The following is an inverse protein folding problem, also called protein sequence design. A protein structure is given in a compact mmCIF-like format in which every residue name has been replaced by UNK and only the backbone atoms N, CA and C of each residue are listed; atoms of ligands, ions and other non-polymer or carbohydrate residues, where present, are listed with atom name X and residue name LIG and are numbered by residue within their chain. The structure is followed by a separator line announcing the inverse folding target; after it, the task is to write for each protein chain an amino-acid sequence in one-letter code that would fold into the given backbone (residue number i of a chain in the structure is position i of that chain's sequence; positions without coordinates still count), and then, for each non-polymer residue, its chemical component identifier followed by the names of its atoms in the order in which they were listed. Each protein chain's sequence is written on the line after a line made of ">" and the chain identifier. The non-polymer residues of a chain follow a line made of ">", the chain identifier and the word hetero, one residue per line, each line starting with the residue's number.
data_IF_237795094616
#
_entry.id   IF_237795094616
#
_cell.length_a   1.000
_cell.length_b   1.000
_cell.length_c   1.000
_cell.angle_alpha   90.00
_cell.angle_beta   90.00
_cell.angle_gamma   90.00
#
_symmetry.space_group_name_H-M   'P 1'
#
loop_
_entity.id
_entity.type
_entity.pdbx_description
1 polymer ?
#
# COMPACT_ATOMS: atom_id res chain seq x y z
N UNK A 1 3.26 4.66 -30.69
CA UNK A 1 4.07 3.04 -30.65
C UNK A 1 5.34 3.68 -32.17
N UNK A 2 6.61 3.33 -31.41
CA UNK A 2 7.82 3.58 -32.11
C UNK A 2 7.96 2.15 -33.58
N UNK A 3 7.51 2.14 -34.62
CA UNK A 3 7.83 1.06 -35.71
C UNK A 3 8.98 1.27 -36.56
N UNK A 4 9.41 0.52 -36.73
CA UNK A 4 10.62 0.59 -37.24
C UNK A 4 10.50 0.17 -38.90
N UNK A 5 11.21 0.97 -39.75
CA UNK A 5 10.97 0.54 -41.21
C UNK A 5 11.62 -0.48 -41.52
N UNK A 6 11.65 -1.40 -42.79
CA UNK A 6 12.48 -2.51 -42.76
C UNK A 6 11.59 -2.72 -44.24
N UNK A 7 12.35 -3.65 -44.79
CA UNK A 7 12.69 -4.06 -46.10
C UNK A 7 11.18 -4.75 -46.36
N UNK A 8 10.69 -4.96 -47.67
CA UNK A 8 9.55 -5.60 -47.93
C UNK A 8 9.44 -7.01 -48.10
N UNK A 9 10.12 -7.60 -47.84
CA UNK A 9 11.02 -9.48 -47.97
C UNK A 9 11.22 -9.62 -46.51
N UNK A 10 10.98 -8.54 -45.51
CA UNK A 10 11.92 -8.53 -43.91
C UNK A 10 11.09 -9.81 -43.46
N UNK A 11 11.53 -10.76 -42.43
CA UNK A 11 10.46 -11.87 -41.75
C UNK A 11 10.27 -11.36 -40.73
N UNK A 12 10.74 -9.91 -40.01
CA UNK A 12 10.04 -9.57 -39.22
C UNK A 12 8.96 -8.57 -39.09
N UNK A 13 8.33 -8.92 -40.76
CA UNK A 13 6.72 -8.36 -40.78
C UNK A 13 5.66 -8.43 -39.98
N UNK A 14 5.91 -9.74 -39.24
CA UNK A 14 4.54 -10.11 -38.48
C UNK A 14 4.51 -9.72 -37.44
N UNK A 15 5.99 -9.18 -36.87
CA UNK A 15 5.76 -8.29 -35.28
C UNK A 15 5.20 -6.70 -35.63
N UNK A 16 4.14 -6.87 -34.56
CA UNK A 16 3.64 -5.21 -34.49
C UNK A 16 4.98 -3.94 -34.48
N UNK A 17 6.12 -4.43 -34.06
CA UNK A 17 7.40 -2.82 -34.24
C UNK A 17 7.92 -2.83 -35.51
N UNK A 18 7.32 -3.74 -36.64
CA UNK A 18 8.28 -3.45 -38.02
C UNK A 18 7.45 -2.89 -39.10
N UNK A 19 7.86 -2.30 -39.95
CA UNK A 19 6.52 -1.64 -40.93
C UNK A 19 7.45 -1.97 -42.31
N UNK A 20 6.69 -2.56 -43.29
CA UNK A 20 7.18 -2.55 -44.65
C UNK A 20 7.66 -1.31 -45.43
N UNK A 21 8.59 -1.11 -46.01
CA UNK A 21 8.64 0.47 -46.99
C UNK A 21 7.57 1.21 -47.33
N UNK A 22 7.34 -0.35 -48.58
CA UNK A 22 6.10 0.50 -49.14
C UNK A 22 4.49 1.00 -48.56
N UNK A 23 4.47 0.44 -47.04
CA UNK A 23 3.38 0.76 -45.96
C UNK A 23 4.13 2.39 -45.75
N UNK A 24 5.45 1.98 -45.64
CA UNK A 24 5.96 3.08 -44.77
C UNK A 24 5.78 4.81 -45.74
N UNK A 25 5.61 4.31 -47.16
CA UNK A 25 6.00 5.34 -47.58
C UNK A 25 4.49 6.04 -47.73
N UNK A 26 3.07 5.34 -47.61
CA UNK A 26 1.22 5.66 -47.70
C UNK A 26 1.74 6.94 -46.54
N UNK A 27 2.51 7.01 -45.55
CA UNK A 27 2.45 8.03 -44.62
C UNK A 27 3.54 8.82 -44.61
N UNK A 28 4.64 8.42 -45.02
CA UNK A 28 5.86 9.78 -45.11
C UNK A 28 7.03 9.05 -46.57
N UNK A 29 6.82 9.91 -47.54
CA UNK A 29 7.94 9.19 -48.64
C UNK A 29 9.33 9.31 -48.59
N UNK A 30 9.52 10.67 -47.70
CA UNK A 30 11.16 10.31 -46.93
C UNK A 30 11.56 9.35 -46.61
N UNK A 31 10.72 8.59 -45.73
CA UNK A 31 11.48 7.44 -44.90
C UNK A 31 11.98 6.28 -45.73
N UNK A 32 12.65 5.89 -45.23
CA UNK A 32 14.29 4.85 -45.37
C UNK A 32 14.61 3.79 -44.57
N UNK A 33 14.90 2.73 -45.10
CA UNK A 33 14.93 1.15 -44.20
C UNK A 33 15.56 2.03 -43.08
N UNK A 34 15.56 0.92 -41.71
CA UNK A 34 16.36 1.69 -40.85
C UNK A 34 15.29 2.91 -39.57
N UNK A 35 15.22 3.54 -40.44
CA UNK A 35 14.47 4.75 -40.20
C UNK A 35 12.96 4.71 -39.09
N UNK A 36 12.48 5.42 -38.29
CA UNK A 36 11.72 5.21 -37.24
C UNK A 36 10.25 5.79 -36.95
N UNK A 37 9.18 5.62 -37.27
CA UNK A 37 7.73 5.99 -37.36
C UNK A 37 7.38 6.43 -36.26
N UNK A 38 6.76 7.28 -35.46
CA UNK A 38 5.99 7.51 -34.77
C UNK A 38 4.10 6.83 -34.79
N UNK A 39 3.49 6.44 -34.74
CA UNK A 39 2.57 5.82 -35.24
C UNK A 39 1.88 6.20 -33.52
N UNK A 40 0.75 6.97 -33.90
CA UNK A 40 -0.18 7.49 -32.58
C UNK A 40 -1.73 6.56 -33.51
N UNK A 41 -1.68 5.35 -32.38
CA UNK A 41 -2.60 4.22 -32.13
C UNK A 41 -4.10 4.99 -31.66
N UNK A 42 -4.96 5.64 -32.35
CA UNK A 42 -6.14 6.04 -32.02
C UNK A 42 -7.23 5.43 -31.63
N UNK A 43 -7.62 5.39 -30.29
CA UNK A 43 -8.23 4.42 -29.46
C UNK A 43 -9.75 4.16 -30.77
N UNK A 44 -10.37 4.85 -31.26
CA UNK A 44 -11.38 4.44 -32.42
C UNK A 44 -10.89 4.06 -33.37
N UNK A 45 -9.43 3.41 -33.78
CA UNK A 45 -9.58 2.83 -34.68
C UNK A 45 -9.55 1.30 -34.53
N UNK A 46 -9.49 1.07 -32.69
CA UNK A 46 -9.17 -0.20 -32.07
C UNK A 46 -10.51 -0.52 -32.10
N UNK A 47 -10.59 -1.83 -32.78
CA UNK A 47 -12.01 -2.63 -32.30
C UNK A 47 -12.66 -2.43 -30.59
N UNK A 48 -13.76 -2.94 -30.32
CA UNK A 48 -14.45 -2.83 -29.25
C UNK A 48 -13.64 -4.16 -28.22
N UNK A 49 -13.48 -4.58 -28.73
CA UNK A 49 -12.35 -5.71 -28.01
C UNK A 49 -11.72 -5.68 -27.27
N UNK A 50 -10.33 -4.73 -28.36
CA UNK A 50 -9.00 -4.13 -27.75
C UNK A 50 -9.38 -3.13 -27.06
N UNK A 51 -10.35 -2.00 -27.14
CA UNK A 51 -10.71 -1.14 -26.77
C UNK A 51 -10.59 -1.59 -25.22
N UNK A 52 -11.96 -2.47 -25.02
CA UNK A 52 -12.00 -3.41 -23.69
C UNK A 52 -10.96 -4.13 -23.46
N UNK A 53 -10.03 -4.39 -24.07
CA UNK A 53 -8.68 -4.83 -23.16
C UNK A 53 -7.80 -3.81 -22.78
N UNK A 54 -7.62 -3.25 -23.77
CA UNK A 54 -7.00 -2.21 -22.61
C UNK A 54 -7.19 -1.17 -21.37
N UNK A 55 -8.59 -0.67 -21.68
CA UNK A 55 -9.40 -0.11 -20.25
C UNK A 55 -9.17 -1.08 -19.07
N UNK A 56 -9.33 -2.39 -19.36
CA UNK A 56 -9.08 -3.16 -18.09
C UNK A 56 -7.50 -3.65 -17.81
N UNK A 57 -6.43 -3.29 -18.77
CA UNK A 57 -5.51 -3.42 -18.23
C UNK A 57 -4.45 -2.22 -17.61
N UNK A 58 -5.04 -1.08 -18.27
CA UNK A 58 -4.87 0.35 -17.32
C UNK A 58 -5.66 0.48 -16.29
N UNK A 59 -6.56 0.02 -16.00
CA UNK A 59 -7.50 0.05 -14.54
C UNK A 59 -6.91 -0.77 -13.96
N UNK A 60 -5.92 -2.37 -14.14
CA UNK A 60 -5.18 -2.96 -13.68
C UNK A 60 -4.05 -2.15 -12.99
N UNK A 61 -3.35 -0.87 -14.21
CA UNK A 61 -2.04 -0.37 -13.35
C UNK A 61 -2.44 0.51 -12.35
N UNK A 62 -3.33 1.23 -12.33
CA UNK A 62 -3.92 2.08 -11.92
C UNK A 62 -4.08 1.64 -10.68
N UNK A 63 -4.18 0.49 -10.32
CA UNK A 63 -4.95 0.08 -9.13
C UNK A 63 -3.59 -0.43 -8.27
N UNK A 64 -2.98 -0.73 -8.87
CA UNK A 64 -1.81 -1.67 -8.47
C UNK A 64 -1.16 -0.55 -8.24
N UNK A 65 -0.80 0.72 -8.63
CA UNK A 65 -0.21 1.99 -7.98
C UNK A 65 -0.61 3.17 -7.25
N UNK A 66 -2.06 2.41 -6.90
CA UNK A 66 -2.81 3.09 -5.66
C UNK A 66 -2.02 2.35 -4.51
N UNK A 67 -2.36 0.42 -4.33
CA UNK A 67 -2.13 -0.06 -3.70
C UNK A 67 -0.72 -0.20 -3.21
N UNK A 68 0.42 0.29 -4.07
CA UNK A 68 2.11 0.45 -3.81
C UNK A 68 1.93 1.81 -2.84
N UNK A 69 1.37 2.72 -3.58
CA UNK A 69 1.21 4.24 -2.23
C UNK A 69 0.66 4.06 -1.07
N UNK A 70 -0.33 3.43 -1.01
CA UNK A 70 -0.97 2.72 0.49
C UNK A 70 -0.24 1.96 1.06
N UNK A 71 0.55 1.13 0.50
CA UNK A 71 1.38 -0.10 1.54
C UNK A 71 2.29 0.93 2.02
N UNK A 72 3.71 1.66 1.32
CA UNK A 72 4.59 2.79 1.74
C UNK A 72 3.85 3.74 2.49
N UNK A 73 2.84 4.46 2.53
CA UNK A 73 2.08 4.90 3.70
C UNK A 73 1.81 4.58 5.04
N UNK A 74 1.42 3.43 4.79
CA UNK A 74 0.70 2.61 6.05
C UNK A 74 2.13 1.71 6.57
N UNK A 75 2.99 1.23 6.06
CA UNK A 75 4.68 0.77 5.83
C UNK A 75 5.39 1.65 7.10
N UNK A 76 5.38 2.67 6.79
CA UNK A 76 6.34 3.56 6.96
C UNK A 76 5.51 4.20 8.67
N UNK A 77 4.38 3.74 8.95
CA UNK A 77 3.37 4.38 10.41
C UNK A 77 3.69 2.87 11.12
N UNK A 78 4.56 1.58 10.40
CA UNK A 78 4.12 0.64 11.66
C UNK A 78 5.00 0.95 12.81
N UNK A 79 4.44 0.62 13.85
CA UNK A 79 4.18 0.75 15.15
C UNK A 79 3.68 2.28 15.74
N UNK A 80 3.16 2.84 14.65
CA UNK A 80 2.49 4.46 15.44
C UNK A 80 0.98 4.23 15.91
N UNK A 81 0.48 4.51 16.74
CA UNK A 81 -0.63 4.75 17.20
C UNK A 81 -1.42 4.68 16.16
N UNK A 82 -2.80 4.11 15.98
CA UNK A 82 -4.23 4.88 14.31
C UNK A 82 -5.18 4.15 15.56
N UNK A 83 -6.13 5.00 15.20
CA UNK A 83 -7.53 5.00 15.29
C UNK A 83 -8.38 4.23 14.41
N UNK A 84 -9.31 3.83 15.00
CA UNK A 84 -10.13 2.84 13.77
C UNK A 84 -11.72 2.41 13.98
N UNK A 85 -12.59 2.22 13.39
CA UNK A 85 -13.64 1.64 13.71
C UNK A 85 -13.99 0.48 13.40
N UNK A 86 -14.42 -0.54 14.64
CA UNK A 86 -14.83 -2.10 14.36
C UNK A 86 -16.11 -1.99 13.42
N UNK A 87 -15.64 -2.48 12.38
CA UNK A 87 -16.95 -2.96 11.27
C UNK A 87 -17.46 -4.02 11.34
N UNK A 88 -16.39 -5.08 11.77
CA UNK A 88 -17.11 -6.72 11.63
C UNK A 88 -15.91 -7.02 12.78
N UNK A 89 -16.80 -8.54 13.54
CA UNK A 89 -16.03 -9.45 14.22
C UNK A 89 -16.28 -10.59 13.80
N UNK A 90 -15.53 -11.55 13.28
CA UNK A 90 -15.71 -13.32 12.67
C UNK A 90 -16.06 -13.88 13.92
N UNK A 91 -16.03 -15.36 13.78
CA UNK A 91 -16.28 -16.44 14.41
C UNK A 91 -15.47 -16.84 15.18
N UNK A 92 -13.93 -16.29 14.87
CA UNK A 92 -12.70 -17.13 15.06
C UNK A 92 -12.17 -15.72 16.35
N UNK A 93 -13.08 -14.53 16.64
CA UNK A 93 -12.92 -13.59 17.21
C UNK A 93 -11.81 -12.45 16.50
N UNK A 94 -11.46 -12.36 15.61
CA UNK A 94 -10.58 -11.42 14.62
C UNK A 94 -11.61 -10.33 14.65
N UNK A 95 -11.03 -9.12 14.55
CA UNK A 95 -11.88 -7.94 14.74
C UNK A 95 -11.33 -7.09 13.25
N UNK A 96 -12.28 -6.65 12.61
CA UNK A 96 -12.07 -5.73 11.39
C UNK A 96 -12.24 -4.26 11.65
N UNK A 97 -11.20 -3.51 11.44
CA UNK A 97 -11.31 -2.30 12.07
C UNK A 97 -11.01 -1.38 10.69
N UNK A 98 -11.92 -0.14 10.57
CA UNK A 98 -11.68 0.30 9.33
C UNK A 98 -10.92 1.96 9.59
N UNK A 99 -9.59 1.90 9.04
CA UNK A 99 -8.75 3.19 8.96
C UNK A 99 -8.72 3.44 8.24
N UNK A 100 -9.00 5.28 8.09
CA UNK A 100 -8.69 5.83 7.00
C UNK A 100 -9.95 4.86 5.44
N UNK A 101 -8.58 5.02 4.91
CA UNK A 101 -9.13 4.13 3.80
C UNK A 101 -9.14 2.95 3.79
N UNK A 102 -8.58 2.26 4.31
CA UNK A 102 -8.36 0.52 4.40
C UNK A 102 -8.62 0.06 5.48
N UNK A 103 -8.90 -1.47 5.48
CA UNK A 103 -9.59 -2.37 6.31
C UNK A 103 -8.11 -2.99 6.72
N UNK A 104 -8.07 -2.89 8.11
CA UNK A 104 -6.97 -3.67 8.83
C UNK A 104 -7.70 -4.76 9.94
N UNK A 105 -7.04 -5.81 10.15
CA UNK A 105 -7.12 -6.81 10.97
C UNK A 105 -6.61 -6.84 12.33
N UNK A 106 -6.85 -6.76 13.31
CA UNK A 106 -6.60 -7.21 14.72
C UNK A 106 -7.13 -8.78 15.11
N UNK A 107 -6.39 -9.76 14.86
CA UNK A 107 -6.14 -10.86 15.31
C UNK A 107 -6.35 -11.15 16.57
N UNK A 108 -7.11 -12.26 17.62
CA UNK A 108 -7.59 -12.52 18.57
C UNK A 108 -6.21 -12.55 19.86
N UNK A 109 -5.24 -13.08 18.81
CA UNK A 109 -3.64 -13.00 20.12
C UNK A 109 -3.43 -11.62 20.21
N UNK A 110 -4.33 -10.34 18.94
CA UNK A 110 -3.05 -9.48 18.92
C UNK A 110 -4.23 -8.47 19.80
N UNK A 111 -5.40 -8.71 20.32
CA UNK A 111 -6.15 -8.20 21.12
C UNK A 111 -6.08 -8.31 22.81
N UNK A 112 -5.76 -7.88 23.53
CA UNK A 112 -5.70 -7.80 25.15
C UNK A 112 -7.16 -8.99 25.55
N UNK A 113 -6.47 -9.94 26.50
CA UNK A 113 -7.25 -10.87 26.92
C UNK A 113 -8.59 -9.65 27.70
N UNK A 114 -10.04 -10.89 27.36
CA UNK A 114 -10.70 -10.13 28.05
C UNK A 114 -11.52 -8.87 27.30
N UNK A 115 -11.54 -8.06 26.38
CA UNK A 115 -11.65 -7.18 25.35
C UNK A 115 -12.67 -7.45 24.29
N UNK A 116 -13.60 -7.08 24.58
CA UNK A 116 -14.79 -7.53 23.57
C UNK A 116 -15.33 -6.12 23.04
N UNK A 117 -15.19 -5.96 21.30
CA UNK A 117 -15.45 -5.06 20.77
C UNK A 117 -16.89 -5.22 20.03
N UNK A 118 -17.82 -3.54 19.90
CA UNK A 118 -18.55 -4.14 19.24
C UNK A 118 -18.45 -3.26 17.75
N UNK A 119 -19.28 -3.83 16.94
CA UNK A 119 -19.45 -2.81 15.53
C UNK A 119 -19.79 -1.73 15.91
N UNK A 120 -18.99 -0.42 15.26
CA UNK A 120 -19.07 0.93 15.67
C UNK A 120 -18.15 1.36 16.92
N UNK A 121 -17.79 0.56 17.53
CA UNK A 121 -16.44 1.36 19.05
C UNK A 121 -15.71 1.79 17.97
N UNK A 122 -14.87 2.66 18.56
CA UNK A 122 -13.50 3.07 18.09
C UNK A 122 -12.57 2.91 19.08
N UNK A 123 -11.53 2.15 18.46
CA UNK A 123 -10.62 1.22 18.92
C UNK A 123 -8.86 2.09 18.34
N UNK A 124 -8.36 2.06 19.52
CA UNK A 124 -7.04 2.65 19.43
C UNK A 124 -5.86 1.29 19.36
N UNK A 125 -5.06 1.53 18.24
CA UNK A 125 -4.14 0.09 18.22
C UNK A 125 -2.89 1.13 17.72
N UNK A 126 -1.88 -0.29 17.49
CA UNK A 126 -0.70 -0.01 16.23
C UNK A 126 -0.72 -0.60 15.56
N UNK A 127 0.03 -0.07 14.56
CA UNK A 127 0.41 -1.09 13.37
C UNK A 127 1.35 -2.00 13.56
N UNK A 128 0.94 -3.21 13.62
CA UNK A 128 1.92 -4.46 13.47
C UNK A 128 2.85 -4.88 12.35
N UNK A 129 2.04 -4.77 11.50
CA UNK A 129 2.93 -5.52 10.05
C UNK A 129 1.71 -4.72 8.49
N UNK A 130 2.36 -4.50 7.70
CA UNK A 130 2.18 -4.71 6.45
C UNK A 130 2.11 -5.41 5.18
N UNK A 131 1.92 -6.05 4.33
CA UNK A 131 2.08 -6.92 3.70
C UNK A 131 1.48 -6.41 2.42
N UNK A 132 1.69 -6.96 1.13
CA UNK A 132 1.19 -6.27 -0.03
C UNK A 132 0.49 -7.84 -0.61
N UNK A 133 -0.07 -8.44 -0.61
CA UNK A 133 -0.59 -10.05 -1.03
C UNK A 133 -1.29 -9.48 -2.70
N UNK A 134 -0.54 -10.37 -3.49
CA UNK A 134 -1.03 -10.45 -5.21
C UNK A 134 -2.28 -10.40 -5.61
N UNK A 135 -2.99 -11.38 -4.58
CA UNK A 135 -5.07 -11.66 -5.12
C UNK A 135 -5.54 -10.49 -3.83
N UNK A 136 -5.02 -10.56 -3.04
CA UNK A 136 -6.02 -10.34 -1.77
C UNK A 136 -5.39 -8.34 -1.43
N UNK A 137 -4.43 -7.76 -1.94
CA UNK A 137 -3.97 -6.38 -1.86
C UNK A 137 -3.19 -6.24 -1.10
N UNK A 138 -3.81 -4.82 0.07
CA UNK A 138 -2.58 -4.67 0.96
C UNK A 138 -3.49 -5.43 2.60
N UNK A 139 -2.68 -6.19 3.13
CA UNK A 139 -3.14 -6.61 4.48
C UNK A 139 -2.44 -5.90 5.41
N UNK A 140 -3.13 -5.02 6.48
CA UNK A 140 -2.96 -4.38 7.70
C UNK A 140 -3.29 -5.22 8.84
N UNK A 141 -2.37 -5.12 9.52
CA UNK A 141 -2.35 -6.05 11.12
C UNK A 141 -2.03 -5.43 11.88
N UNK A 142 -3.42 -5.43 12.95
CA UNK A 142 -3.00 -4.47 13.70
C UNK A 142 -2.93 -5.10 15.15
N UNK A 143 -2.54 -4.36 16.35
CA UNK A 143 -1.95 -5.11 17.54
C UNK A 143 -2.29 -3.84 18.65
N UNK A 144 -2.94 -4.58 19.90
CA UNK A 144 -3.02 -4.16 21.63
C UNK A 144 -2.07 -4.66 22.30
N UNK A 145 -1.48 -5.94 21.55
CA UNK A 145 -0.89 -6.55 22.33
C UNK A 145 1.05 -6.22 22.65
N UNK A 146 1.54 -5.69 21.74
CA UNK A 146 2.77 -4.98 21.71
C UNK A 146 3.09 -4.36 22.35
N UNK A 147 4.54 -4.52 22.88
CA UNK A 147 5.03 -3.52 23.37
C UNK A 147 5.29 -1.92 23.17
N UNK A 148 4.86 -2.14 21.44
CA UNK A 148 5.23 -0.50 20.90
C UNK A 148 3.25 -0.17 21.03
N UNK A 149 2.91 -0.73 21.27
CA UNK A 149 1.05 -0.31 21.56
C UNK A 149 1.45 0.87 22.98
N UNK A 150 1.53 0.65 24.01
CA UNK A 150 2.44 0.90 25.14
C UNK A 150 3.05 2.32 25.40
N UNK A 151 4.37 2.23 24.42
CA UNK A 151 5.18 3.33 24.15
C UNK A 151 4.48 4.33 23.26
N UNK A 152 3.85 3.99 21.94
CA UNK A 152 2.88 4.93 21.36
C UNK A 152 1.78 5.46 22.38
N UNK A 153 0.93 4.64 23.16
CA UNK A 153 0.21 5.40 24.30
C UNK A 153 0.97 6.50 25.10
N UNK A 154 2.16 5.99 25.54
CA UNK A 154 2.80 7.33 26.43
C UNK A 154 3.23 8.61 25.60
N UNK A 155 3.59 8.18 24.51
CA UNK A 155 4.21 9.38 23.66
C UNK A 155 3.07 10.21 23.16
N UNK A 156 1.68 9.64 23.15
CA UNK A 156 0.56 10.68 22.45
C UNK A 156 0.03 11.41 24.08
N UNK A 157 0.11 10.85 25.07
CA UNK A 157 -0.53 11.07 26.96
C UNK A 157 0.55 11.90 27.37
N UNK A 158 2.04 11.87 27.40
CA UNK A 158 2.90 12.55 28.26
C UNK A 158 3.43 12.96 27.52
N UNK A 159 3.41 14.77 27.69
CA UNK A 159 4.17 15.95 26.88
C UNK A 159 5.78 15.54 27.17
N UNK A 160 6.29 15.60 27.90
CA UNK A 160 7.33 15.67 28.14
C UNK A 160 8.64 14.17 27.34
N UNK A 161 7.43 12.87 27.37
CA UNK A 161 8.15 12.20 25.82
C UNK A 161 7.65 12.36 24.76
N UNK A 162 6.46 12.99 24.21
CA UNK A 162 6.73 13.65 23.15
C UNK A 162 7.94 14.80 22.72
N UNK A 163 8.18 15.09 23.64
CA UNK A 163 9.00 16.58 23.04
C UNK A 163 10.58 16.09 23.47
N UNK A 164 10.93 14.35 23.63
CA UNK A 164 12.00 14.55 24.11
C UNK A 164 12.68 14.55 25.12
N UNK A 165 11.69 15.14 26.06
CA UNK A 165 12.79 15.50 27.70
C UNK A 165 12.89 14.35 28.53
N UNK A 166 12.30 13.30 28.34
CA UNK A 166 12.40 11.88 28.90
C UNK A 166 12.04 10.94 27.78
N UNK A 167 13.07 9.78 27.87
CA UNK A 167 12.92 8.96 26.59
C UNK A 167 12.51 7.62 27.08
N UNK A 168 12.00 6.85 26.91
CA UNK A 168 11.59 5.52 26.64
C UNK A 168 12.76 4.69 26.59
N UNK A 169 13.67 3.84 27.48
CA UNK A 169 14.75 3.29 27.35
C UNK A 169 14.22 2.02 26.82
N UNK A 170 13.66 1.06 27.96
CA UNK A 170 12.92 -0.18 27.41
C UNK A 170 11.30 -0.89 28.00
N UNK A 171 10.73 -1.26 27.60
CA UNK A 171 9.22 -1.77 28.04
C UNK A 171 9.36 -2.91 27.95
N UNK A 172 8.65 -3.62 29.07
CA UNK A 172 8.06 -4.85 29.54
C UNK A 172 6.67 -4.95 30.05
N UNK A 173 5.38 -5.79 29.35
CA UNK A 173 4.75 -5.37 29.74
C UNK A 173 3.89 -6.71 29.55
N UNK A 174 2.50 -7.09 30.28
CA UNK A 174 1.49 -7.84 30.63
C UNK A 174 0.37 -7.68 29.83
N UNK A 175 0.12 -7.50 28.92
CA UNK A 175 -0.95 -7.08 28.32
C UNK A 175 -2.27 -6.98 29.08
N UNK A 176 -3.07 -6.17 29.48
CA UNK A 176 -3.91 -5.61 30.18
C UNK A 176 -3.86 -5.77 31.73
N UNK A 177 -2.87 -5.91 32.15
CA UNK A 177 -2.43 -6.35 34.13
C UNK A 177 -1.40 -5.26 34.32
N UNK A 178 -0.06 -5.44 34.06
CA UNK A 178 0.59 -4.59 34.44
C UNK A 178 1.93 -4.28 33.33
N UNK A 179 2.85 -2.93 33.38
CA UNK A 179 3.99 -2.73 32.81
C UNK A 179 5.10 -2.32 33.89
N UNK A 180 6.00 -2.35 33.36
CA UNK A 180 7.48 -1.87 33.93
C UNK A 180 8.03 -0.88 32.78
N UNK A 181 8.51 0.15 33.14
CA UNK A 181 9.16 1.09 32.01
C UNK A 181 9.75 1.88 32.53
N UNK A 182 11.40 1.25 31.88
CA UNK A 182 12.66 2.24 32.10
C UNK A 182 12.92 3.63 32.02
N UNK A 183 12.71 4.47 32.27
CA UNK A 183 12.50 6.07 31.51
C UNK A 183 14.22 6.46 31.81
N UNK A 184 14.73 7.33 30.90
CA UNK A 184 15.89 8.16 31.19
C UNK A 184 15.21 9.16 30.57
N UNK A 185 15.90 10.85 31.71
CA UNK A 185 15.36 12.05 31.78
C UNK A 185 16.57 12.52 30.89
N UNK A 186 16.20 13.35 29.86
CA UNK A 186 17.50 14.12 29.24
C UNK A 186 17.81 15.93 29.68
N UNK A 187 16.56 15.78 30.69
CA UNK A 187 16.78 17.19 30.85
C UNK A 187 16.81 17.33 32.79
N UNK A 188 17.38 17.74 33.43
CA UNK A 188 17.63 17.95 34.88
C UNK A 188 16.11 18.75 35.22
N UNK A 189 15.81 18.32 36.67
CA UNK A 189 14.77 18.77 37.25
C UNK A 189 13.39 17.66 36.75
N UNK A 190 13.31 16.78 35.45
CA UNK A 190 12.01 16.31 35.96
C UNK A 190 12.08 15.26 36.60
N UNK A 191 10.65 14.89 37.47
CA UNK A 191 11.02 13.65 38.44
C UNK A 191 9.98 12.84 38.05
#
# INVERSE_FOLDING_TARGET
>A
QKILVVNNDDERLDDEHFISLDKAHEFDKSLEIGDSLNYEINIEDLGRTAAGALSREIEYHIQRLIEEKIFEKYNAKIGSLVFGSVTRVDSEENTFIEIDEIRAVMSMKNRIKDEKFKIGDVVKCVIKSVRLDKKDGIKVELSRTSPKFLEALLKAEVPEIKDGGVIIQNSARIPGKKAKIALYSTTPNID
#
